data_IF_323471572269
#
_entry.id   IF_323471572269
#
_cell.length_a   1.000
_cell.length_b   1.000
_cell.length_c   1.000
_cell.angle_alpha   90.00
_cell.angle_beta   90.00
_cell.angle_gamma   90.00
#
_symmetry.space_group_name_H-M   'P 1'
#
loop_
_entity.id
_entity.type
_entity.pdbx_description
1 polymer ?
#
# COMPACT_ATOMS: atom_id res chain seq x y z
N UNK A 1 -15.13 43.63 -64.57
CA UNK A 1 -15.00 44.23 -63.59
C UNK A 1 -15.92 43.58 -62.37
N UNK A 2 -15.02 42.39 -62.08
CA UNK A 2 -14.30 42.56 -60.62
C UNK A 2 -15.84 42.68 -59.82
N UNK A 3 -16.12 41.78 -58.69
CA UNK A 3 -15.66 40.54 -57.96
C UNK A 3 -16.48 40.18 -56.89
N UNK A 4 -16.55 38.81 -56.92
CA UNK A 4 -17.56 37.62 -56.53
C UNK A 4 -17.51 37.98 -54.73
N UNK A 5 -18.17 37.77 -53.73
CA UNK A 5 -18.52 37.92 -52.81
C UNK A 5 -19.49 36.59 -52.07
N UNK A 6 -18.86 35.36 -51.94
CA UNK A 6 -19.15 34.62 -51.16
C UNK A 6 -19.44 34.33 -49.91
N UNK A 7 -20.23 34.30 -48.57
CA UNK A 7 -20.55 33.71 -47.75
C UNK A 7 -21.14 33.05 -47.29
N UNK A 8 -20.41 31.72 -46.63
CA UNK A 8 -21.65 30.62 -46.69
C UNK A 8 -21.39 30.19 -45.04
N UNK A 9 -22.61 29.50 -44.56
CA UNK A 9 -22.80 28.79 -43.18
C UNK A 9 -23.09 29.13 -41.93
N UNK A 10 -24.01 28.43 -41.13
CA UNK A 10 -24.02 27.30 -40.33
C UNK A 10 -24.81 28.64 -39.10
N UNK A 11 -25.87 28.27 -38.89
CA UNK A 11 -26.82 28.27 -37.88
C UNK A 11 -27.27 26.99 -36.74
N UNK A 12 -26.04 26.96 -35.99
CA UNK A 12 -26.80 25.97 -34.72
C UNK A 12 -27.31 24.49 -35.09
N UNK A 13 -26.49 23.60 -34.58
CA UNK A 13 -26.50 22.29 -34.31
C UNK A 13 -26.07 22.54 -32.66
N UNK A 14 -27.18 22.61 -31.70
CA UNK A 14 -26.16 22.08 -30.45
C UNK A 14 -26.00 21.06 -30.08
N UNK A 15 -24.39 21.01 -30.03
CA UNK A 15 -23.27 19.97 -29.31
C UNK A 15 -23.56 19.82 -27.84
N UNK A 16 -24.68 18.89 -27.09
CA UNK A 16 -24.13 18.66 -26.08
C UNK A 16 -22.72 18.33 -25.74
N UNK A 17 -21.99 19.07 -25.53
CA UNK A 17 -20.47 18.57 -24.92
C UNK A 17 -20.63 17.79 -23.22
N UNK A 18 -20.90 17.07 -23.41
CA UNK A 18 -20.75 16.18 -22.21
C UNK A 18 -19.24 16.62 -21.65
N UNK A 19 -19.06 17.09 -20.84
CA UNK A 19 -17.65 17.84 -19.67
C UNK A 19 -17.41 16.39 -19.24
N UNK A 20 -16.99 15.38 -20.06
CA UNK A 20 -16.04 14.21 -18.72
C UNK A 20 -15.03 15.13 -18.25
N UNK A 21 -15.18 15.46 -17.37
CA UNK A 21 -14.32 15.74 -16.03
C UNK A 21 -13.06 15.20 -16.34
N UNK A 22 -11.93 15.06 -17.27
CA UNK A 22 -11.51 13.90 -17.05
C UNK A 22 -10.09 14.87 -16.06
N UNK A 23 -10.45 13.95 -14.74
CA UNK A 23 -9.64 14.34 -13.13
C UNK A 23 -7.80 14.40 -13.85
N UNK A 24 -7.05 15.60 -14.59
CA UNK A 24 -5.77 15.56 -14.93
C UNK A 24 -5.13 14.90 -13.87
N UNK A 25 -5.08 13.75 -14.23
CA UNK A 25 -3.94 12.64 -13.41
C UNK A 25 -2.89 13.45 -13.13
N UNK A 26 -3.00 13.43 -11.39
CA UNK A 26 -1.68 14.52 -11.26
C UNK A 26 -0.44 14.12 -11.78
N UNK A 27 0.85 14.91 -12.30
CA UNK A 27 1.66 14.50 -13.27
C UNK A 27 2.85 13.67 -12.29
N UNK A 28 2.62 13.58 -11.22
CA UNK A 28 3.95 12.60 -10.62
C UNK A 28 3.54 11.54 -10.81
N UNK A 29 4.38 10.97 -10.67
CA UNK A 29 4.83 9.42 -10.92
C UNK A 29 4.24 8.69 -9.59
N UNK A 30 3.49 7.50 -9.50
CA UNK A 30 3.27 7.47 -8.23
C UNK A 30 4.39 6.26 -7.63
N UNK A 31 4.57 6.80 -6.47
CA UNK A 31 5.84 6.34 -5.57
C UNK A 31 6.54 5.04 -5.68
N UNK A 32 5.39 4.43 -5.94
CA UNK A 32 5.85 2.91 -6.26
C UNK A 32 5.39 1.97 -7.36
N UNK A 33 5.56 2.96 -8.72
CA UNK A 33 5.44 2.11 -10.17
C UNK A 33 5.77 1.49 -10.25
N UNK A 34 7.15 1.92 -9.97
CA UNK A 34 8.64 0.99 -10.95
C UNK A 34 9.38 0.39 -9.86
N UNK A 35 8.70 0.11 -8.76
CA UNK A 35 9.18 -0.81 -7.67
C UNK A 35 9.68 -2.06 -7.80
N UNK A 36 10.54 -2.67 -7.45
CA UNK A 36 10.71 -4.08 -7.86
C UNK A 36 9.79 -4.66 -6.66
N UNK A 37 9.55 -4.14 -5.40
CA UNK A 37 9.01 -4.59 -4.17
C UNK A 37 10.25 -5.27 -3.47
N UNK A 38 10.61 -5.31 -3.06
CA UNK A 38 12.16 -6.11 -2.14
C UNK A 38 11.55 -7.61 -2.09
N UNK A 39 12.29 -8.57 -2.46
CA UNK A 39 11.30 -9.98 -2.53
C UNK A 39 11.92 -10.24 -1.29
N UNK A 40 10.86 -11.37 -0.27
CA UNK A 40 10.92 -11.57 0.93
C UNK A 40 12.26 -11.89 1.35
N UNK A 41 12.86 -12.27 0.79
CA UNK A 41 14.84 -12.17 1.59
C UNK A 41 15.31 -10.92 1.64
N UNK A 42 15.26 -10.18 0.90
CA UNK A 42 15.52 -8.32 0.30
C UNK A 42 14.91 -7.78 1.70
N UNK A 43 14.05 -8.02 2.39
CA UNK A 43 13.88 -7.60 3.71
C UNK A 43 14.60 -7.97 4.72
N UNK A 44 14.80 -8.90 4.54
CA UNK A 44 15.86 -9.60 5.79
C UNK A 44 17.20 -9.25 5.46
N UNK A 45 17.55 -8.89 4.38
CA UNK A 45 19.17 -8.47 3.54
C UNK A 45 19.16 -6.90 4.51
N UNK A 46 18.34 -5.94 4.51
CA UNK A 46 18.26 -4.72 4.71
C UNK A 46 17.90 -4.47 5.93
N UNK A 47 17.24 -5.36 6.73
CA UNK A 47 17.13 -4.99 8.61
C UNK A 47 17.14 -6.52 9.41
N UNK A 48 18.19 -6.25 10.86
CA UNK A 48 18.41 -7.15 11.81
C UNK A 48 17.14 -7.23 12.46
N UNK A 49 16.30 -6.51 12.58
CA UNK A 49 15.02 -6.43 13.24
C UNK A 49 13.89 -7.40 12.69
N UNK A 50 13.96 -7.82 11.57
CA UNK A 50 13.02 -8.77 11.20
C UNK A 50 13.59 -10.04 10.97
N UNK A 51 12.87 -11.03 11.54
CA UNK A 51 13.00 -12.94 11.33
C UNK A 51 13.82 -13.22 10.10
N UNK A 52 14.84 -13.88 10.33
CA UNK A 52 16.34 -13.97 9.43
C UNK A 52 15.44 -15.15 8.31
N UNK A 53 14.40 -15.84 8.52
CA UNK A 53 13.53 -16.67 7.57
C UNK A 53 12.59 -16.21 6.78
N UNK A 54 12.76 -15.83 5.92
CA UNK A 54 12.10 -14.96 4.87
C UNK A 54 10.96 -16.46 3.88
N UNK A 55 10.19 -16.10 3.74
CA UNK A 55 9.02 -16.78 2.58
C UNK A 55 8.51 -16.30 2.20
N UNK A 56 8.43 -16.37 0.47
CA UNK A 56 7.83 -15.79 -0.22
C UNK A 56 6.25 -16.44 -0.54
N UNK A 57 5.02 -16.20 0.45
CA UNK A 57 3.79 -17.00 0.27
C UNK A 57 2.69 -16.60 -0.95
N UNK A 58 2.97 -15.72 -1.46
CA UNK A 58 2.50 -14.91 -2.52
C UNK A 58 2.88 -14.06 -3.04
N UNK A 59 3.01 -13.83 -4.84
CA UNK A 59 2.98 -12.85 -5.40
C UNK A 59 2.12 -12.75 -6.52
N UNK A 60 1.63 -11.38 -6.58
CA UNK A 60 1.24 -10.55 -7.92
C UNK A 60 1.37 -9.74 -8.14
N UNK A 61 2.20 -9.64 -9.71
CA UNK A 61 2.80 -8.31 -9.92
C UNK A 61 3.42 -8.42 -11.27
N UNK A 62 2.70 -7.38 -11.99
CA UNK A 62 2.13 -7.32 -13.82
C UNK A 62 3.27 -6.05 -14.06
N UNK A 63 4.36 -6.07 -14.13
CA UNK A 63 5.16 -4.91 -14.42
C UNK A 63 5.12 -3.99 -15.44
N UNK A 64 4.31 -4.81 -17.32
CA UNK A 64 4.32 -4.77 -18.09
C UNK A 64 3.35 -4.06 -18.90
N UNK A 65 1.95 -4.33 -17.71
CA UNK A 65 0.63 -4.32 -18.11
C UNK A 65 0.04 -3.38 -16.81
N UNK A 66 0.37 -3.20 -15.86
CA UNK A 66 -1.20 -2.41 -14.42
C UNK A 66 0.37 -2.03 -13.94
N UNK A 67 1.89 -2.68 -13.91
CA UNK A 67 2.15 -1.39 -13.08
C UNK A 67 2.02 -1.77 -10.74
N UNK A 68 0.64 -2.36 -11.13
CA UNK A 68 0.34 -2.35 -9.33
C UNK A 68 0.67 -4.01 -8.79
N UNK A 69 0.64 -4.75 -7.96
CA UNK A 69 0.97 -5.96 -7.20
C UNK A 69 0.62 -5.77 -5.81
N UNK A 70 0.84 -7.25 -5.59
CA UNK A 70 0.85 -7.46 -4.04
C UNK A 70 2.21 -8.35 -3.74
N UNK A 71 2.28 -8.44 -2.82
CA UNK A 71 3.64 -9.33 -2.07
C UNK A 71 3.09 -9.58 -0.74
N UNK A 72 2.84 -11.07 -0.66
CA UNK A 72 2.47 -11.57 1.05
C UNK A 72 4.23 -12.41 1.56
N UNK A 73 4.60 -12.06 2.44
CA UNK A 73 5.97 -12.56 2.73
C UNK A 73 5.46 -13.21 4.39
N UNK A 74 6.03 -14.26 4.71
CA UNK A 74 6.03 -14.95 6.09
C UNK A 74 7.73 -14.46 6.47
N UNK A 75 7.62 -13.79 7.45
CA UNK A 75 8.97 -14.14 8.59
C UNK A 75 9.20 -14.78 10.12
N UNK A 76 9.99 -15.90 10.16
CA UNK A 76 10.25 -16.69 11.35
C UNK A 76 11.65 -16.87 11.87
N UNK A 77 11.84 -16.98 13.25
CA UNK A 77 12.96 -17.20 13.76
C UNK A 77 13.40 -18.51 13.15
N UNK A 78 15.11 -18.59 12.92
CA UNK A 78 15.89 -19.96 12.53
C UNK A 78 15.62 -21.32 13.54
N UNK A 79 14.21 -21.10 14.99
CA UNK A 79 14.23 -22.21 15.59
C UNK A 79 12.22 -22.55 14.81
N UNK A 80 12.04 -21.82 13.96
CA UNK A 80 10.68 -21.85 13.32
C UNK A 80 9.38 -21.85 13.92
N UNK A 81 9.73 -21.86 15.26
CA UNK A 81 8.57 -21.60 16.63
C UNK A 81 7.87 -20.04 16.53
N UNK A 82 8.80 -18.87 17.10
CA UNK A 82 8.19 -18.02 16.61
C UNK A 82 9.45 -16.63 17.53
N UNK A 83 9.71 -15.61 16.84
CA UNK A 83 8.10 -14.76 16.37
C UNK A 83 8.11 -15.05 15.18
N UNK A 84 6.99 -14.69 15.09
CA UNK A 84 5.86 -14.57 13.45
C UNK A 84 5.75 -13.32 12.73
N UNK A 85 6.51 -13.00 11.75
CA UNK A 85 6.23 -11.60 10.88
C UNK A 85 5.29 -11.85 9.47
N UNK A 86 4.22 -11.60 9.32
CA UNK A 86 3.40 -11.57 8.22
C UNK A 86 3.31 -10.29 7.57
N UNK A 87 3.56 -10.17 6.49
CA UNK A 87 3.47 -8.91 5.95
C UNK A 87 2.60 -8.76 4.50
N UNK A 88 2.44 -8.07 4.74
CA UNK A 88 1.23 -7.78 3.28
C UNK A 88 1.22 -6.85 2.38
N UNK A 89 1.71 -6.15 1.54
CA UNK A 89 2.11 -5.12 0.76
C UNK A 89 1.02 -5.37 -0.81
N UNK A 90 0.30 -4.18 -0.82
CA UNK A 90 -0.37 -4.11 -1.78
C UNK A 90 0.26 -2.60 -2.38
N UNK A 91 0.08 -2.64 -3.85
CA UNK A 91 0.69 -0.94 -4.69
C UNK A 91 -0.05 -0.69 -5.67
N UNK A 92 -0.74 0.66 -6.38
CA UNK A 92 -1.44 0.50 -7.20
C UNK A 92 -1.01 1.96 -8.46
N UNK A 93 -1.00 1.26 -9.17
CA UNK A 93 -0.69 2.58 -9.83
C UNK A 93 -1.87 3.39 -10.47
N UNK A 94 -1.67 4.14 -11.13
CA UNK A 94 -2.49 5.39 -11.48
C UNK A 94 -2.69 4.85 -13.33
N UNK A 95 -4.42 4.79 -13.36
CA UNK A 95 -5.11 4.90 -14.57
C UNK A 95 -6.04 6.11 -14.99
N UNK A 96 -6.01 6.03 -16.26
CA UNK A 96 -7.28 7.20 -16.81
C UNK A 96 -8.45 7.12 -15.86
N UNK A 97 -8.78 6.24 -15.04
CA UNK A 97 -10.08 6.21 -14.31
C UNK A 97 -9.60 6.41 -12.92
N UNK A 98 -8.66 6.42 -12.46
CA UNK A 98 -8.51 6.21 -10.73
C UNK A 98 -6.99 6.69 -10.66
N UNK A 99 -6.43 7.89 -9.71
CA UNK A 99 -5.17 7.31 -9.05
C UNK A 99 -5.07 6.25 -8.23
N UNK A 100 -3.66 5.61 -8.34
CA UNK A 100 -2.88 4.89 -7.39
C UNK A 100 -3.45 5.13 -5.98
N UNK A 101 -2.67 6.31 -5.54
CA UNK A 101 -3.40 6.73 -4.50
C UNK A 101 -4.77 6.86 -3.67
N UNK A 102 -5.68 6.78 -4.95
CA UNK A 102 -7.30 7.03 -4.71
C UNK A 102 -7.54 5.78 -4.02
N UNK A 103 -6.97 4.76 -4.96
CA UNK A 103 -7.33 3.23 -4.57
C UNK A 103 -6.49 2.89 -3.59
N UNK A 104 -4.98 3.09 -3.08
CA UNK A 104 -4.78 2.69 -2.44
C UNK A 104 -5.51 3.46 -0.85
N UNK A 105 -6.28 4.47 -0.89
CA UNK A 105 -6.61 5.34 -0.18
C UNK A 105 -8.60 4.18 0.46
N UNK A 106 -9.00 3.88 -0.81
CA UNK A 106 -9.53 3.07 -0.75
C UNK A 106 -9.90 1.70 0.02
N UNK A 107 -8.77 1.32 -0.67
CA UNK A 107 -8.23 -0.18 -0.05
C UNK A 107 -7.47 -0.29 1.27
N UNK A 108 -7.10 1.02 1.94
CA UNK A 108 -6.82 1.23 3.08
C UNK A 108 -8.17 1.32 3.98
N UNK A 109 -9.34 2.09 3.50
CA UNK A 109 -10.43 2.34 4.03
C UNK A 109 -11.28 0.87 4.61
N UNK A 110 -10.84 0.26 3.26
CA UNK A 110 -11.85 -1.31 3.18
C UNK A 110 -11.60 -2.12 4.44
N UNK A 111 -9.93 -2.08 4.37
CA UNK A 111 -9.22 -2.86 5.00
C UNK A 111 -9.58 -2.56 6.98
N UNK A 112 -9.79 -1.05 6.94
CA UNK A 112 -9.94 -0.49 8.19
C UNK A 112 -11.05 -0.51 9.21
N UNK A 113 -12.08 -0.50 8.41
CA UNK A 113 -13.20 -0.89 8.72
C UNK A 113 -14.40 -1.18 10.07
N UNK A 114 -13.58 -2.84 10.03
CA UNK A 114 -13.57 -3.30 10.97
C UNK A 114 -12.73 -3.19 12.31
N UNK A 115 -11.97 -2.33 12.80
CA UNK A 115 -10.74 -1.61 13.74
C UNK A 115 -12.10 -0.94 14.23
N UNK A 116 -12.21 -1.29 15.45
CA UNK A 116 -12.69 -0.13 16.89
C UNK A 116 -11.85 0.08 17.15
N UNK A 117 -10.38 -0.22 16.80
CA UNK A 117 -9.12 0.13 17.65
C UNK A 117 -8.73 1.89 17.43
N UNK A 118 -9.24 2.69 17.99
CA UNK A 118 -8.97 4.38 17.44
C UNK A 118 -7.18 5.16 18.20
N UNK A 119 -6.30 3.33 19.21
CA UNK A 119 -5.58 4.11 19.62
C UNK A 119 -4.55 4.66 18.32
N UNK A 120 -3.55 5.72 19.26
CA UNK A 120 -2.68 6.25 18.02
C UNK A 120 -1.93 5.03 17.66
N UNK A 121 -1.56 4.60 16.62
CA UNK A 121 -0.52 3.74 16.07
C UNK A 121 1.20 4.56 16.48
N UNK A 122 1.28 5.54 16.26
CA UNK A 122 2.56 6.51 16.72
C UNK A 122 3.87 6.01 15.89
N UNK A 123 3.42 5.80 14.33
CA UNK A 123 4.39 5.66 13.11
C UNK A 123 5.13 7.13 13.10
N UNK A 124 6.34 7.41 12.24
CA UNK A 124 6.88 8.43 12.03
C UNK A 124 6.79 8.81 10.29
N UNK A 125 6.14 7.25 9.85
CA UNK A 125 6.40 7.51 8.47
C UNK A 125 5.08 7.06 8.02
N UNK A 126 5.02 6.83 6.70
CA UNK A 126 3.38 6.78 6.27
C UNK A 126 2.21 8.10 6.43
N UNK A 127 1.25 8.05 5.71
CA UNK A 127 1.05 9.47 5.54
C UNK A 127 -0.56 8.96 6.80
N UNK A 128 -0.98 7.40 6.77
CA UNK A 128 -2.07 6.77 7.71
C UNK A 128 -1.48 5.43 8.24
N UNK A 129 -2.27 5.16 9.36
CA UNK A 129 -1.81 4.62 10.02
C UNK A 129 -3.00 3.77 10.99
N UNK A 130 -3.14 2.45 11.26
CA UNK A 130 -4.28 1.81 12.41
C UNK A 130 -4.21 0.90 12.98
N UNK A 131 -4.36 0.42 14.07
CA UNK A 131 -4.15 -0.90 14.76
C UNK A 131 -5.13 -1.74 14.21
N UNK A 132 -4.70 -2.75 13.82
CA UNK A 132 -6.14 -4.19 12.98
C UNK A 132 -6.34 -4.90 14.34
N UNK A 133 -7.73 -5.48 14.51
CA UNK A 133 -8.06 -6.15 15.14
C UNK A 133 -7.41 -7.26 15.52
N UNK A 134 -6.96 -7.38 17.28
CA UNK A 134 -6.75 -8.55 17.28
C UNK A 134 -7.04 -10.02 17.16
N UNK A 135 -6.29 -11.09 16.29
CA UNK A 135 -6.22 -11.60 16.48
C UNK A 135 -6.43 -12.99 17.38
N UNK A 136 -5.64 -12.54 18.54
CA UNK A 136 -5.39 -13.45 19.53
C UNK A 136 -4.67 -12.65 20.71
N UNK A 137 -3.95 -13.03 22.22
CA UNK A 137 -3.61 -12.30 23.08
C UNK A 137 -1.62 -12.01 22.32
N UNK A 138 -1.57 -12.98 21.95
CA UNK A 138 -0.25 -13.33 20.79
C UNK A 138 0.06 -11.66 19.70
N UNK A 139 -1.01 -11.77 19.19
CA UNK A 139 -1.29 -11.09 18.21
C UNK A 139 -1.77 -9.60 18.20
N UNK A 140 -0.33 -8.99 17.42
CA UNK A 140 -0.36 -7.53 17.18
C UNK A 140 -0.96 -7.62 15.47
N UNK A 141 -1.77 -6.67 15.21
CA UNK A 141 -1.78 -6.14 13.63
C UNK A 141 -1.91 -4.77 13.83
N UNK A 142 -0.73 -4.38 12.41
CA UNK A 142 -1.18 -2.88 12.39
C UNK A 142 -1.14 -2.75 10.62
N UNK A 143 -1.69 -1.61 10.36
CA UNK A 143 -1.93 -1.19 8.97
C UNK A 143 -1.50 0.17 8.37
N UNK A 144 -0.89 0.69 7.62
CA UNK A 144 -0.49 1.79 7.42
C UNK A 144 -0.02 1.97 5.67
N UNK A 145 -0.89 3.44 5.16
CA UNK A 145 -0.71 3.69 3.92
C UNK A 145 0.59 4.53 3.71
N UNK A 146 0.76 4.76 2.60
CA UNK A 146 2.05 5.40 2.17
C UNK A 146 1.76 5.28 0.48
N UNK A 147 1.50 6.60 0.07
CA UNK A 147 1.25 6.86 -1.41
C UNK A 147 0.06 6.30 -1.94
N UNK A 148 0.74 5.34 -2.86
CA UNK A 148 0.05 4.80 -3.92
C UNK A 148 -0.06 2.82 -3.22
N UNK A 149 0.91 3.18 -1.86
CA UNK A 149 0.83 1.64 -1.19
C UNK A 149 0.20 1.22 0.28
N UNK A 150 -0.41 0.16 0.34
CA UNK A 150 -0.86 -0.18 1.60
C UNK A 150 -0.02 -1.46 1.96
N UNK A 151 0.58 -1.57 3.23
CA UNK A 151 1.23 -2.40 4.02
C UNK A 151 0.37 -2.93 4.78
N UNK A 152 0.32 -4.22 5.48
CA UNK A 152 -0.55 -4.73 6.71
C UNK A 152 0.71 -5.95 7.14
N UNK A 153 0.93 -5.66 8.28
CA UNK A 153 1.43 -6.11 9.32
C UNK A 153 1.17 -6.89 10.38
N UNK A 154 1.20 -8.42 10.14
CA UNK A 154 0.94 -9.19 11.45
C UNK A 154 1.94 -9.44 12.48
N UNK A 155 2.45 -9.59 13.56
CA UNK A 155 3.19 -10.05 14.54
C UNK A 155 2.66 -10.55 15.62
N UNK A 156 3.00 -12.14 15.37
CA UNK A 156 2.59 -13.09 17.00
C UNK A 156 4.18 -13.12 17.82
N UNK A 157 3.69 -13.05 18.94
CA UNK A 157 4.63 -12.33 20.03
C UNK A 157 5.18 -14.03 20.18
N UNK A 158 6.84 -14.36 20.68
CA UNK A 158 7.62 -15.42 20.95
C UNK A 158 6.82 -15.70 22.52
N UNK A 159 6.60 -14.92 23.02
CA UNK A 159 5.90 -15.33 24.54
C UNK A 159 4.32 -14.83 24.83
N UNK A 160 3.23 -15.47 24.95
CA UNK A 160 2.27 -14.73 25.55
C UNK A 160 2.88 -13.70 26.70
N UNK A 161 2.25 -12.42 26.33
CA UNK A 161 2.66 -11.78 27.46
C UNK A 161 1.02 -11.98 28.29
N UNK A 162 0.32 -11.50 29.47
CA UNK A 162 -0.98 -11.42 30.20
C UNK A 162 -1.41 -10.07 29.48
N UNK A 163 -0.83 -9.11 28.81
CA UNK A 163 -1.01 -7.99 28.29
C UNK A 163 -1.34 -8.22 26.49
N UNK A 164 -2.13 -7.79 26.34
CA UNK A 164 -2.35 -8.13 24.52
C UNK A 164 -1.82 -7.07 24.06
N UNK A 165 -1.24 -6.13 24.61
CA UNK A 165 -0.68 -4.46 24.25
C UNK A 165 0.69 -4.26 23.66
N UNK A 166 1.11 -5.54 24.15
CA UNK A 166 2.67 -6.04 24.29
C UNK A 166 3.58 -5.80 23.36
N UNK A 167 2.46 -6.58 22.17
CA UNK A 167 3.13 -6.64 20.95
C UNK A 167 3.22 -5.66 20.23
N UNK A 168 2.79 -4.55 20.63
CA UNK A 168 2.55 -3.27 20.01
C UNK A 168 4.02 -2.57 19.89
N UNK A 169 4.61 -2.75 20.68
CA UNK A 169 6.24 -2.10 20.77
C UNK A 169 7.11 -2.47 19.69
N UNK A 170 7.48 -4.10 19.96
CA UNK A 170 7.88 -4.74 18.93
C UNK A 170 7.82 -4.62 17.42
N UNK A 171 6.36 -4.82 17.35
CA UNK A 171 5.59 -4.38 16.07
C UNK A 171 6.20 -2.96 15.16
N UNK A 172 6.00 -1.93 15.82
CA UNK A 172 6.26 -0.87 15.25
C UNK A 172 8.07 -0.84 15.15
N UNK A 173 8.83 -1.27 15.68
CA UNK A 173 10.25 -1.31 15.02
C UNK A 173 10.36 -2.27 13.87
N UNK A 174 9.49 -3.08 13.84
CA UNK A 174 9.21 -4.11 12.65
C UNK A 174 9.01 -3.68 11.37
N UNK A 175 7.62 -2.69 11.54
CA UNK A 175 7.17 -2.03 10.81
C UNK A 175 8.08 -0.62 10.30
N UNK A 176 8.58 0.10 10.70
CA UNK A 176 9.98 0.63 10.51
C UNK A 176 10.37 -0.22 9.79
N UNK A 177 11.46 -1.29 10.04
CA UNK A 177 12.48 -1.46 9.08
C UNK A 177 11.97 -2.10 7.99
N UNK A 178 11.01 -2.79 7.83
CA UNK A 178 9.86 -3.23 6.59
C UNK A 178 9.55 -1.81 5.93
N UNK A 179 9.63 -0.57 6.53
CA UNK A 179 9.15 0.59 5.72
C UNK A 179 10.42 0.90 4.95
N UNK A 180 11.88 0.99 6.25
CA UNK A 180 12.69 1.51 4.96
C UNK A 180 13.32 0.58 4.10
N UNK A 181 12.85 -1.01 4.28
CA UNK A 181 13.63 -1.84 2.96
C UNK A 181 12.80 -1.54 2.08
N UNK A 182 11.36 -0.99 2.42
CA UNK A 182 10.53 -1.03 1.48
C UNK A 182 10.49 0.16 0.38
N UNK A 183 11.28 1.21 0.64
CA UNK A 183 11.71 2.38 -0.25
C UNK A 183 12.47 2.20 -1.30
N UNK A 184 11.43 2.44 -2.88
CA UNK A 184 12.16 2.72 -3.66
C UNK A 184 13.52 2.95 -4.20
N UNK A 185 14.80 2.72 -4.70
CA UNK A 185 15.45 3.05 -5.07
C UNK A 185 16.19 3.73 -5.94
#
# INVERSE_FOLDING_TARGET
>A
MATALVVFWATGFGAFLWGADHKTSDATPDKYRDTDFAACADFTARSTEIPRDAAEVARTWYPEISKDGTLLCSFTSTDRQRPLVELQASWFATTAAQSGSEHATTNFTGATAVSNDDSPVGLTFGEKARWLPQKSQTDCGLIFLDRNAVFQIHYTAAAPSGNPESCRGPLRKIAQALYNAAQPR
#
